data_IF_539230887559
#
_entry.id   IF_539230887559
#
_cell.length_a   1.000
_cell.length_b   1.000
_cell.length_c   1.000
_cell.angle_alpha   90.00
_cell.angle_beta   90.00
_cell.angle_gamma   90.00
#
_symmetry.space_group_name_H-M   'P 1'
#
loop_
_entity.id
_entity.type
_entity.pdbx_description
1 polymer ?
#
# COMPACT_ATOMS: atom_id res chain seq x y z
N UNK A 1 -19.79 0.67 -42.56
CA UNK A 1 -19.12 1.76 -41.06
C UNK A 1 -19.58 0.79 -40.33
N UNK A 2 -18.88 -0.28 -39.60
CA UNK A 2 -19.28 -0.57 -38.30
C UNK A 2 -18.94 0.31 -37.07
N UNK A 3 -19.64 0.70 -36.40
CA UNK A 3 -19.57 1.26 -35.13
C UNK A 3 -19.07 0.83 -33.96
N UNK A 4 -18.25 1.56 -33.17
CA UNK A 4 -17.11 1.27 -31.98
C UNK A 4 -17.94 1.33 -30.80
N UNK A 5 -17.95 0.19 -30.32
CA UNK A 5 -18.46 -0.25 -28.87
C UNK A 5 -17.86 0.84 -28.20
N UNK A 6 -19.03 1.58 -27.07
CA UNK A 6 -18.45 2.25 -26.15
C UNK A 6 -17.81 1.78 -25.19
N UNK A 7 -16.51 2.45 -24.45
CA UNK A 7 -15.83 1.93 -23.18
C UNK A 7 -16.67 2.44 -22.13
N UNK A 8 -17.08 1.04 -21.51
CA UNK A 8 -17.79 1.05 -20.28
C UNK A 8 -16.58 1.31 -19.27
N UNK A 9 -17.47 2.62 -18.30
CA UNK A 9 -16.62 2.79 -17.30
C UNK A 9 -16.44 1.98 -16.26
N UNK A 10 -14.85 1.43 -16.23
CA UNK A 10 -14.40 -0.01 -15.93
C UNK A 10 -14.55 0.11 -13.80
N UNK A 11 -15.34 -0.05 -13.51
CA UNK A 11 -14.63 -1.51 -12.17
C UNK A 11 -14.69 -2.12 -12.53
N UNK A 12 -13.38 -2.11 -12.62
CA UNK A 12 -12.37 -3.44 -13.13
C UNK A 12 -11.25 -3.96 -12.08
N UNK A 13 -12.04 -4.77 -10.87
CA UNK A 13 -11.58 -5.78 -9.96
C UNK A 13 -10.72 -5.53 -9.32
N UNK A 14 -10.86 -4.84 -7.88
CA UNK A 14 -10.14 -5.15 -6.89
C UNK A 14 -9.95 -6.69 -6.16
N UNK A 15 -10.10 -7.56 -7.41
CA UNK A 15 -10.72 -8.98 -6.48
C UNK A 15 -8.94 -9.79 -6.08
N UNK A 16 -8.18 -9.45 -6.66
CA UNK A 16 -6.84 -9.62 -5.91
C UNK A 16 -6.53 -9.45 -4.89
N UNK A 17 -6.63 -8.00 -4.50
CA UNK A 17 -6.19 -7.51 -3.21
C UNK A 17 -7.19 -7.68 -2.18
N UNK A 18 -6.46 -8.60 -1.18
CA UNK A 18 -6.86 -8.62 -0.01
C UNK A 18 -6.96 -7.41 0.69
N UNK A 19 -8.02 -6.90 1.21
CA UNK A 19 -8.40 -5.78 2.43
C UNK A 19 -7.30 -6.92 3.96
N UNK A 20 -6.70 -6.23 4.22
CA UNK A 20 -6.52 -6.70 6.02
C UNK A 20 -6.72 -5.76 6.93
N UNK A 21 -7.36 -6.35 8.21
CA UNK A 21 -7.47 -5.32 9.36
C UNK A 21 -7.46 -5.71 10.48
N UNK A 22 -7.64 -5.12 11.76
CA UNK A 22 -7.15 -5.48 12.70
C UNK A 22 -5.64 -5.55 12.64
N UNK A 23 -4.80 -4.25 12.65
CA UNK A 23 -3.24 -4.82 12.35
C UNK A 23 -2.81 -3.63 13.33
N UNK A 24 -3.92 -2.96 14.00
CA UNK A 24 -3.29 -2.28 14.94
C UNK A 24 -4.11 -0.64 15.49
N UNK A 25 -3.86 -0.09 16.26
CA UNK A 25 -4.64 1.43 16.71
C UNK A 25 -5.15 2.16 15.69
N UNK A 26 -4.02 1.78 14.15
CA UNK A 26 -4.35 2.45 12.81
C UNK A 26 -4.52 4.18 13.45
N UNK A 27 -3.78 4.88 14.04
CA UNK A 27 -4.01 6.30 14.31
C UNK A 27 -4.55 6.89 13.23
N UNK A 28 -3.88 6.92 11.91
CA UNK A 28 -4.06 7.57 10.70
C UNK A 28 -5.05 7.25 9.72
N UNK A 29 -6.05 6.21 10.64
CA UNK A 29 -7.45 5.71 9.88
C UNK A 29 -7.17 5.75 8.11
N UNK A 30 -6.00 4.70 7.91
CA UNK A 30 -5.64 4.38 6.84
C UNK A 30 -6.71 2.83 6.47
N UNK A 31 -6.67 2.90 4.76
CA UNK A 31 -6.58 1.38 4.74
C UNK A 31 -5.53 0.71 4.08
N UNK A 32 -5.18 -1.00 4.60
CA UNK A 32 -4.34 -1.59 4.36
C UNK A 32 -5.21 -2.94 3.36
N UNK A 33 -4.36 -2.81 2.25
CA UNK A 33 -4.23 -3.99 0.95
C UNK A 33 -3.27 -4.70 0.44
N UNK A 34 -3.31 -5.68 0.85
CA UNK A 34 -2.16 -7.24 0.18
C UNK A 34 -2.41 -7.58 -0.67
N UNK A 35 -1.82 -7.86 -1.98
CA UNK A 35 -1.25 -8.91 -2.96
C UNK A 35 -0.10 -10.06 -2.29
N UNK A 36 -0.72 -11.37 -2.45
CA UNK A 36 -0.07 -12.93 -1.80
C UNK A 36 0.13 -13.55 -3.46
N UNK A 37 1.30 -13.80 -3.84
CA UNK A 37 1.89 -14.66 -4.82
C UNK A 37 1.15 -16.06 -4.38
N UNK A 38 -0.02 -16.92 -5.06
CA UNK A 38 -0.44 -18.21 -4.67
C UNK A 38 0.70 -18.93 -3.82
N UNK A 39 2.04 -18.89 -4.76
CA UNK A 39 3.08 -19.81 -4.33
C UNK A 39 4.44 -19.34 -3.01
N UNK A 40 4.22 -18.31 -2.27
CA UNK A 40 4.89 -17.55 -1.43
C UNK A 40 5.39 -18.23 -0.94
N UNK A 41 6.72 -18.11 -0.49
CA UNK A 41 7.39 -18.42 0.26
C UNK A 41 7.73 -18.31 1.31
N UNK A 42 7.99 -18.70 2.77
CA UNK A 42 8.54 -18.27 3.80
C UNK A 42 9.59 -17.95 3.88
N UNK A 43 9.58 -16.74 4.46
CA UNK A 43 11.23 -15.67 4.55
C UNK A 43 11.03 -14.85 3.16
N UNK A 44 9.78 -14.57 2.69
CA UNK A 44 9.58 -14.02 1.46
C UNK A 44 9.83 -12.74 1.52
N UNK A 45 10.31 -11.30 0.66
CA UNK A 45 10.63 -10.18 1.33
C UNK A 45 9.21 -9.40 1.56
N UNK A 46 9.22 -8.19 1.78
CA UNK A 46 7.39 -7.69 1.22
C UNK A 46 8.29 -6.13 0.79
N UNK A 47 7.52 -5.85 -0.03
CA UNK A 47 7.57 -4.52 -1.00
C UNK A 47 6.43 -3.55 -0.27
N UNK A 48 6.07 -2.94 0.02
CA UNK A 48 5.50 -1.58 0.45
C UNK A 48 5.15 -0.83 -0.30
N UNK A 49 4.40 -0.29 -1.04
CA UNK A 49 4.01 0.63 -1.80
C UNK A 49 2.94 2.23 -1.83
N UNK A 50 3.30 2.85 -2.01
CA UNK A 50 2.16 4.04 -1.72
C UNK A 50 1.89 4.79 -2.77
N UNK A 51 0.56 4.86 -2.91
CA UNK A 51 0.44 5.39 -4.12
C UNK A 51 0.25 7.33 -3.97
N UNK A 52 0.25 7.76 -4.99
CA UNK A 52 0.28 9.58 -5.25
C UNK A 52 -1.19 10.03 -4.87
N UNK A 53 -0.89 11.00 -4.97
CA UNK A 53 -2.67 11.64 -5.06
C UNK A 53 -3.69 11.58 -5.67
N UNK A 54 -4.78 11.22 -5.69
CA UNK A 54 -6.10 11.23 -6.33
C UNK A 54 -6.23 9.39 -6.59
N UNK A 55 -5.46 8.82 -6.65
CA UNK A 55 -5.09 7.52 -6.52
C UNK A 55 -5.59 6.54 -5.61
N UNK A 56 -5.77 4.83 -5.64
CA UNK A 56 -5.78 4.23 -4.66
C UNK A 56 -5.16 2.96 -4.67
N UNK A 57 -5.20 2.09 -3.83
CA UNK A 57 -4.27 1.04 -3.63
C UNK A 57 -4.28 0.01 -5.30
N UNK A 58 -5.74 -0.08 -5.86
CA UNK A 58 -5.86 -1.23 -6.87
C UNK A 58 -5.61 -0.55 -7.88
N UNK A 59 -5.68 1.04 -8.05
CA UNK A 59 -5.32 1.90 -9.47
C UNK A 59 -4.50 2.06 -9.52
N UNK A 60 -3.33 2.11 -8.59
CA UNK A 60 -1.92 2.13 -8.53
C UNK A 60 -1.59 0.77 -9.41
N UNK A 61 -1.93 0.05 -7.93
CA UNK A 61 -1.04 -1.56 -8.66
C UNK A 61 -1.35 -1.80 -10.10
N UNK A 62 -2.32 -1.51 -10.60
CA UNK A 62 -3.03 -1.57 -11.64
C UNK A 62 -2.23 -1.27 -13.00
N UNK A 63 -1.41 0.01 -12.50
CA UNK A 63 -0.70 1.21 -13.44
C UNK A 63 0.28 1.19 -13.30
N UNK A 64 0.97 0.09 -12.07
CA UNK A 64 2.75 -0.13 -11.91
C UNK A 64 2.73 -1.39 -12.10
N UNK A 65 1.89 -2.25 -12.13
CA UNK A 65 2.49 -3.77 -11.94
C UNK A 65 3.40 -4.13 -10.85
N UNK A 66 3.06 -3.65 -9.62
CA UNK A 66 3.75 -4.49 -8.76
C UNK A 66 3.07 -5.52 -8.34
N UNK A 67 2.17 -6.09 -8.31
CA UNK A 67 1.46 -7.50 -8.26
C UNK A 67 1.89 -8.28 -9.10
N UNK A 68 2.08 -8.01 -10.54
CA UNK A 68 2.10 -8.84 -11.48
C UNK A 68 4.39 -9.38 -11.38
N UNK A 69 4.74 -7.77 -11.02
CA UNK A 69 6.24 -8.15 -10.80
C UNK A 69 6.50 -9.40 -9.55
N UNK A 70 5.69 -8.94 -8.25
CA UNK A 70 5.50 -10.21 -6.81
C UNK A 70 5.28 -11.93 -7.47
N UNK A 71 4.23 -11.59 -8.56
CA UNK A 71 3.97 -13.13 -8.75
C UNK A 71 4.93 -13.68 -9.85
N UNK A 72 5.85 -13.06 -10.72
CA UNK A 72 6.79 -13.84 -11.04
C UNK A 72 8.23 -13.75 -10.21
N UNK A 73 8.46 -13.07 -9.13
CA UNK A 73 9.49 -12.90 -8.04
C UNK A 73 9.36 -13.73 -7.05
N UNK A 74 8.39 -13.70 -6.22
CA UNK A 74 8.26 -14.60 -5.22
C UNK A 74 7.97 -13.31 -4.21
N UNK A 75 7.31 -12.22 -3.74
CA UNK A 75 7.42 -11.30 -2.93
C UNK A 75 6.06 -10.92 -2.49
N UNK A 76 5.62 -10.54 -1.50
CA UNK A 76 4.82 -9.79 -0.94
C UNK A 76 4.55 -8.34 -1.33
N UNK A 77 3.34 -8.05 -1.35
CA UNK A 77 2.90 -6.24 -1.48
C UNK A 77 2.01 -5.70 -0.76
N UNK A 78 2.46 -5.14 -0.04
CA UNK A 78 2.00 -4.32 0.77
C UNK A 78 0.99 -2.69 0.55
N UNK A 79 -0.18 -2.32 0.45
CA UNK A 79 -0.52 -1.17 -0.61
C UNK A 79 -1.60 -0.62 0.56
N UNK A 80 -0.85 0.56 1.76
CA UNK A 80 -1.65 1.34 2.40
C UNK A 80 -2.05 1.97 1.38
N UNK A 81 -3.65 2.43 2.22
CA UNK A 81 -4.63 3.38 1.42
C UNK A 81 -5.11 4.33 2.21
N UNK A 82 -4.81 5.46 1.35
CA UNK A 82 -5.63 6.88 2.41
C UNK A 82 -6.98 6.84 1.70
N UNK A 83 -7.25 7.19 2.69
CA UNK A 83 -9.20 7.82 2.96
C UNK A 83 -9.33 9.15 2.56
N UNK A 84 -10.38 9.36 1.57
CA UNK A 84 -11.59 10.62 1.21
C UNK A 84 -11.97 11.78 2.72
N UNK A 85 -11.86 11.16 3.73
CA UNK A 85 -12.02 11.38 5.15
C UNK A 85 -11.14 11.88 5.19
N UNK A 86 -9.58 11.42 5.12
CA UNK A 86 -8.42 12.36 6.13
C UNK A 86 -8.03 13.00 5.09
N UNK A 87 -7.99 13.16 3.32
CA UNK A 87 -7.44 13.96 2.41
C UNK A 87 -8.78 13.31 1.66
N UNK A 88 -9.05 14.66 0.92
CA UNK A 88 -10.16 14.60 0.10
C UNK A 88 -9.56 14.26 -1.17
N UNK A 89 -8.32 14.74 -1.70
CA UNK A 89 -7.22 14.60 -2.32
C UNK A 89 -6.67 13.26 -2.42
N UNK A 90 -6.64 12.01 -1.74
CA UNK A 90 -6.47 11.04 -1.44
C UNK A 90 -4.94 11.01 -1.23
N UNK A 91 -4.13 12.20 -0.73
CA UNK A 91 -2.75 12.57 -0.85
C UNK A 91 -2.84 11.82 0.88
N UNK A 92 -1.68 11.18 0.63
CA UNK A 92 -0.91 10.65 2.31
C UNK A 92 -0.37 12.36 2.57
N UNK A 93 -1.04 12.48 4.34
CA UNK A 93 -0.79 13.68 4.70
C UNK A 93 0.88 13.48 5.53
N UNK A 94 2.03 13.80 4.32
CA UNK A 94 3.78 13.63 4.51
C UNK A 94 3.94 15.00 5.12
N UNK A 95 3.28 16.06 5.26
CA UNK A 95 3.51 17.27 5.52
C UNK A 95 2.81 17.72 7.04
N UNK A 96 1.63 17.01 7.57
CA UNK A 96 1.10 17.17 8.89
C UNK A 96 1.63 16.38 9.84
N UNK A 97 2.22 17.40 10.77
CA UNK A 97 3.06 16.92 11.95
C UNK A 97 2.81 16.07 12.96
N UNK A 98 1.50 15.85 12.87
CA UNK A 98 0.78 15.06 13.45
C UNK A 98 0.23 13.58 12.83
N UNK A 99 0.16 13.47 11.48
CA UNK A 99 1.07 11.96 10.68
C UNK A 99 2.37 11.66 10.69
N UNK A 100 2.99 12.51 10.47
CA UNK A 100 4.63 11.87 10.11
C UNK A 100 5.44 11.35 11.19
N UNK A 101 4.91 12.28 12.82
CA UNK A 101 6.08 11.80 13.68
C UNK A 101 5.66 10.42 14.01
N UNK A 102 6.89 9.59 14.46
CA UNK A 102 7.38 8.21 15.34
C UNK A 102 5.94 8.25 15.67
N UNK A 103 5.62 6.93 16.10
CA UNK A 103 4.33 5.91 16.67
C UNK A 103 3.20 7.16 16.60
N UNK A 104 2.80 7.90 15.63
CA UNK A 104 1.69 8.45 15.45
C UNK A 104 1.06 8.85 14.27
N UNK A 105 -0.33 8.69 13.90
CA UNK A 105 -0.97 8.91 13.36
C UNK A 105 -0.78 8.13 11.26
N UNK A 106 -0.65 8.44 10.30
CA UNK A 106 -0.67 8.30 8.99
C UNK A 106 0.97 6.80 9.21
N UNK A 107 1.88 7.42 9.50
CA UNK A 107 3.24 6.63 9.88
C UNK A 107 3.07 5.52 11.22
N UNK A 108 2.98 5.45 11.88
CA UNK A 108 2.60 4.67 13.33
C UNK A 108 1.48 3.91 12.15
N UNK A 109 0.23 4.21 11.61
CA UNK A 109 -0.50 2.95 11.17
C UNK A 109 0.27 2.22 9.64
N UNK A 110 1.00 2.77 8.59
CA UNK A 110 1.92 2.08 7.91
C UNK A 110 2.55 0.88 8.42
N UNK A 111 3.56 1.89 10.00
CA UNK A 111 4.36 0.80 10.39
C UNK A 111 3.85 -0.53 11.10
N UNK A 112 2.54 -0.35 11.53
CA UNK A 112 1.36 -1.49 12.22
C UNK A 112 1.43 -2.48 10.84
N UNK A 113 0.61 -1.60 9.90
CA UNK A 113 0.39 -3.10 8.96
C UNK A 113 1.55 -3.49 8.32
N UNK A 114 3.17 -2.84 8.00
CA UNK A 114 3.71 -3.92 8.49
C UNK A 114 4.34 -5.04 8.93
N UNK A 115 3.78 -4.70 10.39
CA UNK A 115 4.19 -5.82 10.98
C UNK A 115 3.19 -6.74 11.08
N UNK A 116 2.15 -6.51 10.84
CA UNK A 116 1.07 -7.37 10.86
C UNK A 116 1.18 -8.28 9.85
N UNK A 117 1.74 -7.83 8.49
CA UNK A 117 1.92 -8.91 7.49
C UNK A 117 3.03 -9.47 7.33
N UNK A 118 3.89 -9.14 7.93
CA UNK A 118 5.57 -9.96 8.62
C UNK A 118 4.94 -10.95 9.71
N UNK A 119 4.20 -10.42 10.60
CA UNK A 119 4.26 -11.46 11.14
C UNK A 119 2.97 -12.67 10.74
N UNK A 120 1.60 -12.05 10.10
CA UNK A 120 1.03 -13.41 10.27
C UNK A 120 1.03 -14.33 8.49
N UNK A 121 2.21 -13.29 7.82
CA UNK A 121 2.68 -14.28 6.65
C UNK A 121 3.92 -15.02 6.59
N UNK A 122 4.67 -15.26 7.96
CA UNK A 122 5.73 -15.42 8.53
C UNK A 122 6.97 -14.75 7.12
N UNK A 123 7.04 -13.49 6.97
CA UNK A 123 8.02 -12.66 5.55
C UNK A 123 9.20 -12.36 6.32
N UNK A 124 10.09 -12.33 5.58
CA UNK A 124 11.51 -11.98 6.14
C UNK A 124 11.91 -10.08 6.66
N UNK A 125 12.06 -10.19 8.20
CA UNK A 125 11.63 -9.11 8.94
C UNK A 125 13.22 -8.05 8.08
N UNK A 126 13.90 -8.74 7.38
CA UNK A 126 15.48 -8.13 7.12
C UNK A 126 15.60 -7.89 5.61
N UNK A 127 13.88 -8.30 5.34
CA UNK A 127 13.66 -7.79 3.66
C UNK A 127 12.56 -7.12 3.49
N UNK A 128 12.61 -5.65 4.10
CA UNK A 128 11.31 -5.24 3.77
C UNK A 128 12.01 -3.78 3.26
N UNK A 129 11.12 -3.67 1.84
CA UNK A 129 11.44 -2.11 1.02
C UNK A 129 10.01 -1.65 1.02
N UNK A 130 10.50 -0.19 1.21
CA UNK A 130 9.32 1.01 0.63
C UNK A 130 9.49 1.51 -0.35
N UNK A 131 8.37 2.19 -1.30
CA UNK A 131 8.45 2.78 -2.10
C UNK A 131 7.30 3.53 -2.41
N UNK A 132 7.15 4.93 -3.37
CA UNK A 132 6.17 5.68 -3.65
C UNK A 132 6.06 6.76 -4.08
N UNK A 133 5.03 7.11 -4.94
CA UNK A 133 5.26 8.26 -5.91
C UNK A 133 4.33 9.16 -5.43
N UNK A 134 4.63 10.22 -5.62
CA UNK A 134 4.47 11.76 -5.30
C UNK A 134 4.15 11.96 -4.02
N UNK A 135 3.00 12.09 -3.15
CA UNK A 135 2.76 11.69 -2.47
C UNK A 135 3.26 10.98 -1.63
N UNK A 136 3.18 9.28 -1.85
CA UNK A 136 3.74 8.29 -1.50
C UNK A 136 4.88 8.03 -1.30
N UNK A 137 5.84 8.66 -2.32
CA UNK A 137 7.34 9.13 -1.95
C UNK A 137 7.52 9.97 -1.23
N UNK A 138 7.06 11.01 -1.09
CA UNK A 138 7.18 12.02 -0.22
C UNK A 138 7.00 10.62 1.58
N UNK A 139 6.08 10.44 1.88
CA UNK A 139 5.45 9.35 2.73
C UNK A 139 6.32 8.24 3.19
N UNK A 140 7.16 7.92 1.89
CA UNK A 140 7.97 6.50 2.17
C UNK A 140 9.20 7.56 2.95
N UNK A 141 10.01 9.00 2.34
CA UNK A 141 10.57 9.31 2.95
C UNK A 141 10.64 9.42 4.46
N UNK A 142 9.61 9.86 4.90
CA UNK A 142 8.99 10.42 6.12
C UNK A 142 9.20 8.44 7.42
N UNK A 143 8.89 7.55 6.46
CA UNK A 143 8.87 6.32 6.85
C UNK A 143 10.21 6.12 7.41
N UNK A 144 11.37 5.97 5.68
CA UNK A 144 12.27 6.04 6.27
C UNK A 144 13.47 6.25 7.43
N UNK A 145 12.63 8.04 7.41
CA UNK A 145 13.21 8.96 8.64
C UNK A 145 13.00 8.43 10.08
N UNK A 146 11.35 8.30 10.39
CA UNK A 146 11.14 7.43 11.59
C UNK A 146 10.75 6.23 11.64
N UNK A 147 11.23 5.23 10.88
CA UNK A 147 11.21 3.81 11.16
C UNK A 147 12.24 3.34 10.21
N UNK A 148 13.45 3.03 10.38
CA UNK A 148 14.97 2.68 9.56
C UNK A 148 14.76 1.22 10.26
#
# INVERSE_FOLDING_TARGET
MHARPAAGSGERNDAHLSEITGFGSNPGALRARLYLPKNLARQAALVVVLHGCTQNAASYDHGSGWSELAAEHGFAVLFPEQQRANNPNLCFNWFVPSDIRRDSGEALSIRQMIEAAVVTHSLDRKRIFLTGLSAGGAMAAVMLADYP
#
